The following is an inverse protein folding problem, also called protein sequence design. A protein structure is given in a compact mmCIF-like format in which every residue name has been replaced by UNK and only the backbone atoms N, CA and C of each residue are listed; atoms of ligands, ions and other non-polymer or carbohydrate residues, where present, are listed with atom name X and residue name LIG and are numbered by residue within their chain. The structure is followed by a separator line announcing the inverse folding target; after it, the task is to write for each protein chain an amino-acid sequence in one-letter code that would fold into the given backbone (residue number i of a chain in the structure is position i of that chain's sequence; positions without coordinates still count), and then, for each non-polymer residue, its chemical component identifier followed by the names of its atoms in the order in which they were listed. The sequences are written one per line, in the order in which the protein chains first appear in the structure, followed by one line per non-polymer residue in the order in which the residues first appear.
data_IF_126345563347
#
_entry.id   IF_126345563347
#
_cell.length_a   1.000
_cell.length_b   1.000
_cell.length_c   1.000
_cell.angle_alpha   90.00
_cell.angle_beta   90.00
_cell.angle_gamma   90.00
#
_symmetry.space_group_name_H-M   'P 1'
#
loop_
_entity.id
_entity.type
_entity.pdbx_description
1 polymer ?
#
# COMPACT_ATOMS: atom_id res chain seq x y z
N UNK A 1 4.95 12.71 11.93
CA UNK A 1 4.99 11.52 12.04
C UNK A 1 4.78 10.72 13.46
N UNK A 2 4.39 11.03 14.82
CA UNK A 2 4.22 11.30 15.78
C UNK A 2 3.30 10.41 16.53
N UNK A 3 2.84 9.33 16.04
CA UNK A 3 1.52 8.51 16.63
C UNK A 3 2.12 7.16 16.27
N UNK A 4 2.27 6.45 15.53
CA UNK A 4 2.45 5.24 15.49
C UNK A 4 3.90 4.60 16.29
N UNK A 5 4.94 5.60 15.81
CA UNK A 5 6.37 5.25 16.60
C UNK A 5 6.38 5.87 18.14
N UNK A 6 4.99 6.97 18.69
CA UNK A 6 4.94 7.50 19.91
C UNK A 6 5.15 6.68 21.15
N UNK A 7 4.91 5.01 20.62
CA UNK A 7 5.04 4.27 21.81
C UNK A 7 6.35 3.71 21.74
N UNK A 8 7.34 3.91 22.18
CA UNK A 8 8.16 3.56 22.78
C UNK A 8 9.08 2.13 22.73
N UNK A 9 10.24 2.01 22.70
CA UNK A 9 10.82 0.43 22.73
C UNK A 9 10.73 -0.01 21.06
N UNK A 10 11.16 -1.40 20.68
CA UNK A 10 11.34 -1.65 19.44
C UNK A 10 9.71 -2.46 19.23
N UNK A 11 9.68 -2.40 17.71
CA UNK A 11 8.60 -2.75 17.72
C UNK A 11 8.53 -4.16 16.10
N UNK A 12 7.65 -4.73 16.23
CA UNK A 12 7.54 -5.13 14.57
C UNK A 12 5.65 -5.29 14.15
N UNK A 13 5.95 -5.19 12.79
CA UNK A 13 4.26 -4.86 11.93
C UNK A 13 4.74 -5.72 10.41
N UNK A 14 3.55 -6.74 10.67
CA UNK A 14 2.68 -7.20 10.08
C UNK A 14 2.31 -5.92 9.12
N UNK A 15 2.22 -6.37 7.49
CA UNK A 15 1.89 -5.49 6.59
C UNK A 15 0.64 -6.73 5.89
N UNK A 16 -0.04 -6.06 5.39
CA UNK A 16 -0.51 -7.14 3.95
C UNK A 16 0.15 -5.80 2.71
N UNK A 17 -0.23 -6.23 1.49
CA UNK A 17 0.79 -5.99 0.00
C UNK A 17 0.75 -6.43 -0.86
N UNK A 18 1.00 -5.49 -2.43
CA UNK A 18 1.51 -5.90 -3.48
C UNK A 18 2.97 -5.97 -3.53
N UNK A 19 3.22 -6.93 -4.01
CA UNK A 19 4.83 -6.97 -4.79
C UNK A 19 4.57 -6.80 -6.32
N UNK A 20 5.12 -6.32 -6.67
CA UNK A 20 5.40 -5.96 -8.41
C UNK A 20 6.93 -6.23 -8.81
N UNK A 21 6.84 -6.96 -10.03
CA UNK A 21 8.29 -7.68 -10.51
C UNK A 21 8.17 -7.13 -12.00
N UNK A 22 8.37 -7.16 -12.57
CA UNK A 22 8.58 -6.25 -14.35
C UNK A 22 7.37 -6.65 -14.91
N UNK A 23 6.66 -8.02 -14.83
CA UNK A 23 5.27 -8.46 -15.38
C UNK A 23 4.40 -8.93 -14.69
N UNK A 24 4.77 -9.24 -13.31
CA UNK A 24 3.76 -10.15 -12.15
C UNK A 24 3.47 -8.81 -10.95
N UNK A 25 1.96 -8.65 -10.57
CA UNK A 25 1.85 -8.38 -9.52
C UNK A 25 1.66 -9.95 -8.61
N UNK A 26 1.92 -10.14 -7.33
CA UNK A 26 1.72 -10.62 -5.97
C UNK A 26 1.09 -10.39 -5.07
N UNK A 27 -0.16 -10.53 -4.79
CA UNK A 27 -1.03 -10.17 -3.42
C UNK A 27 -0.05 -10.83 -2.09
N UNK A 28 0.33 -10.42 -1.14
CA UNK A 28 0.49 -10.67 0.04
C UNK A 28 -0.44 -10.18 1.25
N UNK A 29 -0.84 -11.40 1.38
CA UNK A 29 -2.46 -11.39 2.33
C UNK A 29 -1.61 -10.73 3.54
N UNK A 30 -2.50 -10.19 4.97
CA UNK A 30 -1.89 -9.93 5.97
C UNK A 30 -1.01 -10.72 6.56
N UNK A 31 -0.31 -10.08 6.95
CA UNK A 31 0.82 -11.14 7.79
C UNK A 31 1.47 -11.56 7.14
N UNK A 32 1.92 -11.50 5.58
CA UNK A 32 2.57 -12.44 4.54
C UNK A 32 3.11 -11.29 3.94
N UNK A 33 2.96 -10.19 4.03
CA UNK A 33 3.58 -8.50 3.32
C UNK A 33 4.97 -8.59 3.94
N UNK A 34 5.63 -7.22 3.76
CA UNK A 34 6.93 -6.82 4.41
C UNK A 34 6.60 -6.37 5.38
N UNK A 35 7.65 -7.34 6.59
CA UNK A 35 7.43 -7.13 7.72
C UNK A 35 8.58 -5.51 8.73
N UNK A 36 7.62 -5.08 8.79
CA UNK A 36 8.40 -3.18 9.56
C UNK A 36 8.98 -3.51 10.76
N UNK A 37 9.98 -3.82 10.74
CA UNK A 37 10.74 -3.83 12.45
C UNK A 37 11.60 -2.41 12.75
N UNK A 38 11.00 -1.38 13.21
CA UNK A 38 11.37 -0.56 14.39
C UNK A 38 12.19 -0.94 15.33
N UNK A 39 13.30 -0.41 15.29
CA UNK A 39 14.79 -0.42 16.48
C UNK A 39 14.76 1.04 17.34
N UNK A 40 14.91 1.02 18.34
CA UNK A 40 14.12 2.27 18.78
C UNK A 40 16.12 3.15 19.28
N UNK A 41 16.86 2.08 20.06
CA UNK A 41 17.94 2.05 20.59
C UNK A 41 18.76 2.90 19.12
N UNK A 42 18.45 2.57 17.78
CA UNK A 42 19.63 3.04 16.69
C UNK A 42 18.61 3.92 16.30
N UNK A 43 17.23 3.80 16.09
CA UNK A 43 16.05 4.46 15.41
C UNK A 43 16.07 4.43 13.92
N UNK A 44 16.04 2.90 13.82
CA UNK A 44 15.97 2.42 12.30
C UNK A 44 14.88 1.26 11.94
N UNK A 45 15.00 1.43 10.46
CA UNK A 45 13.41 0.38 9.98
C UNK A 45 14.56 -0.80 9.21
N UNK A 46 14.28 -2.00 9.88
CA UNK A 46 14.45 -3.10 9.00
C UNK A 46 13.05 -3.60 7.99
N UNK A 47 13.22 -3.74 7.01
CA UNK A 47 12.50 -4.34 6.30
C UNK A 47 12.75 -6.01 5.59
N UNK A 48 11.66 -6.48 5.35
CA UNK A 48 12.14 -8.05 5.48
C UNK A 48 10.59 -8.74 4.26
N UNK A 49 11.17 -8.72 2.92
CA UNK A 49 10.20 -9.10 2.40
C UNK A 49 10.04 -10.57 2.12
N UNK A 50 8.66 -11.06 1.51
CA UNK A 50 8.32 -12.04 1.47
C UNK A 50 9.37 -13.42 1.29
N UNK A 51 10.22 -12.90 0.16
CA UNK A 51 11.11 -13.38 -0.46
C UNK A 51 12.44 -13.68 0.21
N UNK A 52 12.34 -13.33 1.56
CA UNK A 52 13.71 -12.81 2.25
C UNK A 52 14.35 -11.88 2.13
N UNK A 53 14.17 -11.11 0.97
CA UNK A 53 14.95 -9.50 0.82
C UNK A 53 14.83 -8.55 1.97
N UNK A 54 16.03 -8.16 2.40
CA UNK A 54 16.04 -6.83 3.46
C UNK A 54 16.64 -6.39 3.37
N UNK A 55 16.49 -5.09 3.70
CA UNK A 55 17.01 -3.44 3.98
C UNK A 55 17.11 -2.98 5.55
N UNK A 56 17.75 -2.34 6.12
CA UNK A 56 18.02 -1.87 7.21
C UNK A 56 18.33 0.37 6.91
N UNK A 57 17.49 0.85 7.84
CA UNK A 57 17.56 1.87 7.13
C UNK A 57 17.25 2.76 8.18
N UNK A 58 18.52 3.84 8.73
CA UNK A 58 18.87 4.34 9.58
C UNK A 58 18.46 6.09 9.12
N UNK A 59 18.91 7.01 10.32
CA UNK A 59 18.64 8.30 9.90
C UNK A 59 19.84 8.69 8.86
N UNK A 60 20.59 8.10 8.80
CA UNK A 60 21.31 8.50 8.26
C UNK A 60 21.25 8.77 5.91
N UNK A 61 20.14 7.23 5.84
CA UNK A 61 19.87 7.15 4.59
C UNK A 61 18.59 8.30 4.57
N UNK A 62 17.91 9.10 5.38
CA UNK A 62 17.17 10.05 5.54
C UNK A 62 17.37 11.17 4.18
N UNK A 63 16.58 10.78 3.27
CA UNK A 63 16.14 11.59 1.92
C UNK A 63 15.04 12.89 2.17
N UNK A 64 15.98 13.97 2.46
CA UNK A 64 15.26 15.54 2.77
C UNK A 64 13.91 15.94 1.80
N UNK A 65 13.90 15.66 0.87
CA UNK A 65 12.71 15.98 0.17
C UNK A 65 11.53 15.34 -0.17
N UNK A 66 11.19 14.87 0.92
CA UNK A 66 9.53 13.62 1.36
C UNK A 66 8.56 15.36 1.12
N UNK A 67 8.19 14.93 -0.33
CA UNK A 67 7.11 16.27 -1.15
C UNK A 67 5.74 15.83 -0.68
N UNK A 68 5.23 14.58 0.11
CA UNK A 68 4.21 14.21 0.31
C UNK A 68 3.99 14.37 1.85
N UNK A 69 2.88 15.42 2.87
CA UNK A 69 2.82 15.31 4.16
C UNK A 69 2.71 13.94 4.53
N UNK A 70 3.34 14.08 5.98
CA UNK A 70 3.24 12.69 6.88
C UNK A 70 3.38 11.63 6.25
N UNK A 71 4.29 11.56 5.19
CA UNK A 71 5.49 10.29 4.70
C UNK A 71 6.80 11.05 5.31
N UNK A 72 7.77 9.94 5.15
CA UNK A 72 9.15 10.46 5.40
C UNK A 72 9.61 9.24 4.33
N UNK A 73 10.76 9.78 3.44
CA UNK A 73 11.44 9.23 2.24
C UNK A 73 13.12 8.77 3.10
N UNK A 74 13.20 6.99 2.82
CA UNK A 74 14.66 7.08 2.75
C UNK A 74 15.33 6.26 1.73
N UNK A 75 16.77 6.53 1.26
CA UNK A 75 17.00 6.25 0.22
C UNK A 75 18.38 5.57 0.32
N UNK A 76 18.88 4.34 0.19
CA UNK A 76 20.38 3.74 0.79
C UNK A 76 20.58 2.88 -0.90
N UNK A 77 21.90 3.17 -1.15
CA UNK A 77 22.60 2.58 -1.94
C UNK A 77 23.91 1.59 -1.54
N UNK A 78 23.99 0.60 -1.81
CA UNK A 78 25.54 -0.28 -1.54
C UNK A 78 26.09 -1.14 -2.41
N UNK A 79 26.68 -1.66 -2.29
CA UNK A 79 27.65 -2.07 -2.87
C UNK A 79 28.35 -1.47 -4.37
N UNK A 80 29.08 -2.53 -5.54
CA UNK A 80 28.97 -1.53 -6.81
C UNK A 80 29.22 -2.77 -7.86
N UNK A 81 28.96 -2.28 -8.79
CA UNK A 81 29.03 -3.02 -10.20
C UNK A 81 27.87 -4.00 -10.35
N UNK A 82 28.37 -5.19 -10.23
CA UNK A 82 27.06 -6.21 -10.49
C UNK A 82 26.44 -6.76 -8.73
N UNK A 83 27.04 -5.98 -7.67
CA UNK A 83 26.35 -5.85 -6.48
C UNK A 83 25.79 -4.81 -6.09
N UNK A 84 25.62 -3.97 -7.02
CA UNK A 84 25.19 -2.80 -6.61
C UNK A 84 23.96 -2.86 -6.01
N UNK A 85 23.16 -2.54 -5.39
CA UNK A 85 21.77 -2.18 -4.71
C UNK A 85 21.06 -0.68 -3.73
N UNK A 86 19.96 -0.71 -4.64
CA UNK A 86 19.33 1.01 -4.39
C UNK A 86 18.06 0.77 -3.79
N UNK A 87 17.99 0.68 -2.88
CA UNK A 87 16.86 1.31 -1.74
C UNK A 87 16.10 2.22 -1.22
N UNK A 88 14.94 2.10 -2.19
CA UNK A 88 14.22 3.35 -1.73
C UNK A 88 12.86 2.87 -0.70
N UNK A 89 12.46 3.85 0.58
CA UNK A 89 11.58 3.40 1.18
C UNK A 89 10.89 4.71 1.65
N UNK A 90 9.46 4.47 1.26
CA UNK A 90 8.82 5.97 1.54
C UNK A 90 7.50 5.04 2.48
N UNK A 91 7.44 5.62 3.68
CA UNK A 91 6.80 5.21 4.76
C UNK A 91 5.93 6.52 5.72
N UNK A 92 4.91 6.19 6.17
CA UNK A 92 3.71 6.66 6.58
C UNK A 92 2.42 6.94 6.98
N UNK A 93 2.46 7.86 7.77
CA UNK A 93 0.46 7.49 8.09
C UNK A 93 -0.40 8.43 6.91
N UNK A 94 -1.57 7.58 6.20
CA UNK A 94 -2.68 8.43 5.05
C UNK A 94 -3.31 9.64 5.58
N UNK A 95 -3.43 9.91 4.87
CA UNK A 95 -4.99 11.01 4.86
C UNK A 95 -6.11 10.53 4.28
N UNK A 96 -6.73 10.48 5.24
CA UNK A 96 -8.35 10.65 4.35
C UNK A 96 -8.81 12.06 4.19
N UNK A 97 -9.35 12.92 3.04
CA UNK A 97 -10.07 14.36 2.97
C UNK A 97 -9.45 15.19 4.05
N UNK A 98 -7.55 15.15 3.70
CA UNK A 98 -6.72 15.62 4.64
C UNK A 98 -6.68 15.54 6.11
N UNK A 99 -7.37 14.69 6.94
CA UNK A 99 -7.24 14.25 8.35
C UNK A 99 -6.73 12.81 8.27
N UNK A 100 -5.28 12.78 8.73
CA UNK A 100 -4.89 11.62 9.33
C UNK A 100 -5.05 10.58 9.89
N UNK A 101 -4.85 9.47 8.85
CA UNK A 101 -5.71 7.83 10.20
C UNK A 101 -4.68 8.02 11.29
N UNK A 102 -5.38 7.36 12.10
CA UNK A 102 -4.71 7.14 13.63
C UNK A 102 -4.12 5.54 14.04
N UNK A 103 -4.91 4.35 12.86
CA UNK A 103 -4.39 3.04 12.98
C UNK A 103 -3.61 2.33 11.61
N UNK A 104 -3.60 3.27 10.79
CA UNK A 104 -3.40 2.78 9.13
C UNK A 104 -1.67 3.89 8.57
N UNK A 105 -0.85 2.58 8.77
CA UNK A 105 0.21 3.01 8.32
C UNK A 105 0.20 2.66 6.83
N UNK A 106 1.28 3.21 5.55
CA UNK A 106 1.36 3.10 4.42
C UNK A 106 2.93 2.63 4.08
N UNK A 107 3.56 2.32 2.88
CA UNK A 107 4.69 2.48 2.58
C UNK A 107 4.88 1.47 1.03
N UNK A 108 6.02 1.75 0.76
CA UNK A 108 6.21 1.77 -0.65
C UNK A 108 8.18 1.41 -0.13
N UNK A 109 8.32 0.15 -0.68
CA UNK A 109 9.50 -0.23 -0.81
C UNK A 109 10.21 -0.54 -2.54
N UNK A 110 11.21 0.50 -2.94
CA UNK A 110 11.78 -0.54 -3.81
C UNK A 110 13.26 -0.93 -4.05
N UNK A 111 13.09 -1.98 -4.59
CA UNK A 111 14.49 -2.68 -4.47
C UNK A 111 15.20 -2.76 -5.80
N UNK A 112 15.87 -1.76 -5.59
CA UNK A 112 16.95 -2.16 -7.58
C UNK A 112 18.06 -2.87 -7.14
N UNK A 113 18.27 -3.55 -8.13
CA UNK A 113 19.59 -4.18 -8.47
C UNK A 113 19.87 -4.28 -9.91
N UNK A 114 21.28 -4.55 -10.60
CA UNK A 114 21.59 -4.45 -12.05
C UNK A 114 20.70 -5.65 -12.74
N UNK A 115 19.77 -6.75 -11.76
CA UNK A 115 19.50 -7.91 -12.63
C UNK A 115 17.95 -7.53 -12.42
N UNK A 116 16.96 -6.40 -11.61
CA UNK A 116 15.79 -5.90 -11.85
C UNK A 116 15.45 -5.29 -10.97
N UNK A 117 13.98 -4.74 -10.78
CA UNK A 117 13.33 -3.93 -9.61
C UNK A 117 11.98 -4.75 -8.92
N UNK A 118 12.26 -4.62 -7.90
CA UNK A 118 11.17 -5.33 -6.98
C UNK A 118 10.08 -4.23 -6.06
N UNK A 119 9.20 -3.89 -6.34
CA UNK A 119 8.25 -3.00 -5.37
C UNK A 119 7.23 -3.76 -4.97
N UNK A 120 7.60 -3.37 -3.42
CA UNK A 120 6.24 -3.84 -2.51
C UNK A 120 5.67 -2.48 -1.93
N UNK A 121 4.47 -2.72 -2.17
CA UNK A 121 3.23 -1.68 -1.81
C UNK A 121 3.14 -2.66 -0.39
N UNK A 122 2.58 -1.83 0.35
CA UNK A 122 2.31 -2.55 1.95
C UNK A 122 1.23 -1.48 2.53
N UNK A 123 0.41 -1.93 2.93
CA UNK A 123 -0.84 -1.16 4.37
C UNK A 123 -0.44 -2.62 5.28
N UNK A 124 -0.15 -1.65 6.79
CA UNK A 124 -0.48 -2.26 8.20
C UNK A 124 -0.92 -0.90 9.32
N UNK A 125 -0.31 -1.48 10.62
CA UNK A 125 -0.26 -0.73 11.30
C UNK A 125 -0.79 -1.07 12.90
N UNK A 126 -1.99 -0.97 13.56
CA UNK A 126 -2.28 -1.46 14.31
C UNK A 126 -3.54 -2.44 14.06
N UNK A 127 -3.40 -3.59 13.79
CA UNK A 127 -4.35 -4.47 13.40
C UNK A 127 -5.74 -4.15 14.39
N UNK A 128 -7.03 -4.66 13.27
CA UNK A 128 -7.93 -4.62 14.45
C UNK A 128 -7.86 -6.03 14.83
N UNK A 129 -8.29 -6.28 15.86
CA UNK A 129 -8.07 -7.63 17.27
C UNK A 129 -8.66 -8.09 16.51
N UNK A 130 -8.37 -9.39 16.39
CA UNK A 130 -9.70 -10.47 16.17
C UNK A 130 -10.86 -10.80 16.88
N UNK A 131 -11.18 -10.45 18.28
CA UNK A 131 -12.44 -10.49 18.99
C UNK A 131 -13.02 -8.72 18.98
N UNK A 132 -12.59 -7.87 17.94
CA UNK A 132 -12.78 -6.23 17.51
C UNK A 132 -13.76 -6.48 16.09
N UNK A 133 -12.83 -7.55 15.79
CA UNK A 133 -13.41 -7.36 14.12
C UNK A 133 -15.16 -7.65 14.01
N UNK A 134 -15.90 -6.75 13.83
CA UNK A 134 -17.19 -7.09 13.71
C UNK A 134 -17.66 -8.56 13.02
N UNK A 135 -18.54 -8.96 13.59
CA UNK A 135 -19.10 -10.49 12.98
C UNK A 135 -20.67 -10.24 12.51
N UNK A 136 -21.51 -9.14 12.42
CA UNK A 136 -22.59 -8.87 11.55
C UNK A 136 -22.53 -7.87 11.00
N UNK A 137 -23.79 -7.53 9.84
CA UNK A 137 -23.93 -5.97 10.10
C UNK A 137 -22.63 -5.58 8.45
N UNK A 138 -22.77 -4.60 8.05
CA UNK A 138 -22.37 -3.86 6.89
C UNK A 138 -21.58 -2.71 7.55
N UNK A 139 -20.37 -2.28 6.95
CA UNK A 139 -19.36 -0.69 7.54
C UNK A 139 -19.25 -0.32 5.65
N UNK A 140 -19.15 1.03 5.43
CA UNK A 140 -18.78 1.50 4.41
C UNK A 140 -17.29 2.81 4.50
N UNK A 141 -16.48 2.85 3.64
CA UNK A 141 -15.38 3.48 4.20
C UNK A 141 -15.81 4.48 3.16
N UNK A 142 -15.34 6.13 3.44
CA UNK A 142 -14.72 6.84 2.47
C UNK A 142 -13.53 6.80 2.48
N UNK A 143 -12.82 6.47 1.06
CA UNK A 143 -11.43 6.32 1.00
C UNK A 143 -11.06 7.09 -0.47
N UNK A 144 -9.39 7.26 -0.43
CA UNK A 144 -8.51 7.91 -0.50
C UNK A 144 -7.51 7.05 -1.80
N UNK A 145 -7.13 7.16 -3.30
CA UNK A 145 -6.89 6.32 -3.75
C UNK A 145 -5.39 6.85 -4.48
N UNK A 146 -4.50 6.29 -4.42
CA UNK A 146 -3.24 6.74 -4.42
C UNK A 146 -2.51 5.80 -5.24
N UNK A 147 -1.36 6.17 -6.45
CA UNK A 147 -0.74 5.15 -7.11
C UNK A 147 -0.39 5.47 -8.02
N UNK A 148 0.11 4.54 -9.07
CA UNK A 148 0.82 4.67 -10.68
C UNK A 148 0.32 3.71 -11.33
N UNK A 149 0.42 4.52 -13.03
CA UNK A 149 -0.07 3.64 -14.12
C UNK A 149 1.35 3.38 -14.79
N UNK A 150 1.43 2.94 -16.03
CA UNK A 150 1.82 2.68 -17.21
C UNK A 150 0.70 2.16 -18.30
N UNK A 151 0.72 2.96 -19.30
CA UNK A 151 -0.33 3.26 -20.42
C UNK A 151 0.11 3.46 -21.49
N UNK A 152 0.29 2.65 -22.52
CA UNK A 152 0.84 3.34 -23.86
C UNK A 152 2.30 3.83 -23.85
N UNK A 153 3.56 3.32 -23.21
CA UNK A 153 4.83 3.77 -22.52
C UNK A 153 4.87 4.75 -22.25
N UNK A 154 3.82 5.69 -21.42
CA UNK A 154 3.51 6.39 -20.74
C UNK A 154 3.74 6.32 -19.29
N UNK A 155 4.20 6.25 -18.55
CA UNK A 155 4.05 6.65 -17.02
C UNK A 155 3.35 7.64 -16.13
N UNK A 156 2.29 7.54 -15.43
CA UNK A 156 1.05 7.97 -14.76
C UNK A 156 1.26 8.25 -12.91
N UNK A 157 1.08 9.26 -12.77
CA UNK A 157 0.55 9.18 -11.33
C UNK A 157 -0.49 9.08 -11.13
N UNK A 158 -1.20 8.63 -9.93
CA UNK A 158 -3.00 7.98 -9.64
C UNK A 158 -3.02 9.27 -8.21
N UNK A 159 -4.01 10.14 -8.10
CA UNK A 159 -3.25 11.25 -7.09
C UNK A 159 -5.03 10.93 -6.87
N UNK A 160 -5.67 11.01 -5.32
CA UNK A 160 -6.94 11.27 -4.70
C UNK A 160 -7.68 12.58 -4.99
N UNK A 161 -6.91 13.32 -5.51
CA UNK A 161 -7.98 14.69 -6.13
C UNK A 161 -8.33 14.63 -7.74
N UNK A 162 -7.97 13.36 -8.35
CA UNK A 162 -8.41 13.14 -9.86
C UNK A 162 -9.04 12.09 -9.32
N UNK A 163 -8.72 10.56 -8.51
CA UNK A 163 -8.93 9.43 -8.28
C UNK A 163 -10.48 9.84 -7.19
N UNK A 164 -11.12 8.47 -7.39
CA UNK A 164 -11.98 8.32 -6.38
C UNK A 164 -12.31 6.04 -6.62
N UNK A 165 -12.64 6.37 -4.74
CA UNK A 165 -13.27 4.99 -5.02
C UNK A 165 -14.25 4.75 -3.93
N UNK A 166 -14.64 2.97 -3.58
CA UNK A 166 -15.52 3.29 -2.93
C UNK A 166 -15.10 1.62 -2.11
N UNK A 167 -15.01 1.50 -0.83
CA UNK A 167 -14.87 0.36 -0.01
C UNK A 167 -16.17 0.13 0.85
N UNK A 168 -17.11 -1.05 0.85
CA UNK A 168 -17.61 -1.64 1.62
C UNK A 168 -16.89 -2.94 2.28
N UNK A 169 -17.50 -3.40 3.67
CA UNK A 169 -17.57 -4.85 4.09
C UNK A 169 -18.67 -4.79 5.15
N UNK A 170 -19.17 -6.74 4.35
CA UNK A 170 -20.23 -7.60 5.06
C UNK A 170 -19.52 -8.07 6.04
N UNK A 171 -19.29 -7.95 7.36
CA UNK A 171 -19.00 -8.55 7.95
C UNK A 171 -19.56 -9.81 8.21
N UNK A 172 -20.88 -10.23 8.57
CA UNK A 172 -21.80 -11.18 8.22
C UNK A 172 -21.98 -12.27 7.31
N UNK A 173 -21.33 -11.56 6.17
CA UNK A 173 -20.98 -12.68 5.20
C UNK A 173 -19.48 -12.92 5.03
N UNK A 174 -18.86 -12.11 5.18
CA UNK A 174 -17.35 -12.14 5.13
C UNK A 174 -16.83 -11.67 3.82
N UNK A 175 -17.65 -10.86 3.58
CA UNK A 175 -16.78 -10.30 2.31
C UNK A 175 -16.35 -8.86 2.27
N UNK A 176 -15.68 -8.69 1.61
CA UNK A 176 -15.68 -7.39 0.49
C UNK A 176 -16.16 -6.91 -0.80
N UNK A 177 -15.89 -5.01 -0.61
CA UNK A 177 -16.33 -4.76 -2.55
C UNK A 177 -15.76 -3.64 -2.30
N UNK A 178 -14.84 -3.20 -3.32
CA UNK A 178 -14.35 -1.97 -3.81
C UNK A 178 -14.72 -1.83 -5.18
N UNK A 179 -14.94 -0.58 -5.47
CA UNK A 179 -14.88 0.33 -7.07
C UNK A 179 -13.64 1.40 -6.77
N UNK A 180 -12.79 1.35 -7.98
CA UNK A 180 -11.53 2.18 -7.97
C UNK A 180 -12.05 2.76 -9.49
N UNK A 181 -12.11 4.32 -9.49
CA UNK A 181 -12.24 5.47 -10.71
C UNK A 181 -10.86 5.46 -10.70
N UNK A 182 -9.58 5.38 -11.51
CA UNK A 182 -8.62 5.65 -12.01
C UNK A 182 -8.80 6.74 -13.00
N UNK A 183 -8.12 8.02 -12.23
CA UNK A 183 -7.34 9.09 -13.74
C UNK A 183 -5.96 9.60 -12.97
N UNK A 184 -5.12 9.65 -14.42
CA UNK A 184 -3.79 9.83 -13.82
C UNK A 184 -3.20 11.17 -14.78
N UNK A 185 -2.36 11.42 -13.97
CA UNK A 185 -1.73 12.65 -14.67
C UNK A 185 -0.63 12.05 -15.37
N UNK A 186 0.32 12.32 -16.26
CA UNK A 186 1.27 11.99 -16.97
C UNK A 186 2.84 12.64 -15.73
N UNK A 187 3.83 12.01 -15.61
CA UNK A 187 4.86 12.20 -14.64
C UNK A 187 5.98 12.75 -15.44
N UNK A 188 5.84 13.12 -16.59
CA UNK A 188 7.23 14.34 -17.20
C UNK A 188 6.54 15.58 -17.16
N UNK A 189 7.36 16.36 -17.21
CA UNK A 189 7.77 17.98 -16.70
C UNK A 189 7.13 18.47 -17.92
N UNK A 190 5.59 19.05 -17.71
CA UNK A 190 4.85 20.09 -18.53
C UNK A 190 3.33 19.86 -18.61
N UNK A 191 2.43 19.15 -17.95
CA UNK A 191 1.16 19.31 -17.37
C UNK A 191 0.59 18.67 -18.23
N UNK A 192 0.59 17.16 -18.92
CA UNK A 192 -0.37 16.46 -19.58
C UNK A 192 -1.53 16.32 -19.40
N UNK A 193 -2.67 16.48 -20.37
CA UNK A 193 -4.08 16.23 -19.69
C UNK A 193 -4.55 14.79 -19.29
N UNK A 194 -5.06 14.80 -18.12
CA UNK A 194 -5.09 13.70 -17.58
C UNK A 194 -5.99 13.05 -18.24
N UNK A 195 -5.63 11.43 -17.76
CA UNK A 195 -6.33 10.46 -18.49
C UNK A 195 -7.45 9.49 -17.78
N UNK A 196 -8.33 9.41 -18.13
CA UNK A 196 -8.96 8.18 -17.20
C UNK A 196 -8.88 7.15 -17.51
N UNK A 197 -8.60 6.32 -16.93
CA UNK A 197 -8.16 5.04 -16.82
C UNK A 197 -9.54 3.96 -16.74
N UNK A 198 -10.96 4.73 -16.25
CA UNK A 198 -12.15 3.72 -16.31
C UNK A 198 -11.91 3.40 -14.19
N UNK A 199 -13.22 2.66 -14.43
CA UNK A 199 -13.58 2.18 -13.09
C UNK A 199 -13.70 0.72 -12.87
N UNK A 200 -12.88 0.67 -11.81
CA UNK A 200 -12.38 -0.71 -11.60
C UNK A 200 -13.49 -1.77 -10.33
N UNK A 201 -14.38 -2.53 -10.67
CA UNK A 201 -15.29 -3.19 -9.31
C UNK A 201 -14.31 -4.53 -8.89
N UNK A 202 -14.51 -4.67 -7.51
CA UNK A 202 -13.27 -5.77 -7.19
C UNK A 202 -14.69 -6.41 -5.99
N UNK A 203 -13.89 -7.91 -5.71
CA UNK A 203 -14.88 -8.70 -4.47
C UNK A 203 -13.62 -9.01 -4.00
N UNK A 204 -13.36 -9.16 -2.98
CA UNK A 204 -13.33 -10.46 -2.02
C UNK A 204 -13.28 -10.73 -0.80
N UNK A 205 -13.23 -11.24 -0.20
CA UNK A 205 -13.31 -12.28 1.09
C UNK A 205 -12.15 -11.80 2.90
N UNK A 206 -13.05 -12.05 3.62
CA UNK A 206 -12.35 -11.37 5.10
C UNK A 206 -11.80 -12.47 5.71
N UNK A 207 -10.47 -12.59 5.70
CA UNK A 207 -9.89 -13.49 6.82
C UNK A 207 -10.43 -13.92 7.71
N UNK A 208 -10.85 -15.23 8.06
CA UNK A 208 -11.16 -16.15 9.23
C UNK A 208 -10.57 -15.58 10.74
N UNK A 209 -10.80 -14.80 11.36
CA UNK A 209 -10.08 -14.76 12.59
C UNK A 209 -9.15 -13.80 12.00
N UNK A 210 -9.14 -12.93 11.95
CA UNK A 210 -8.30 -11.71 11.39
C UNK A 210 -8.76 -10.71 10.56
N UNK A 211 -7.89 -9.41 11.20
CA UNK A 211 -8.47 -8.32 10.17
C UNK A 211 -8.03 -7.76 8.71
N UNK A 212 -7.58 -9.44 7.86
CA UNK A 212 -7.16 -9.36 6.49
C UNK A 212 -8.01 -9.91 5.60
N UNK A 213 -7.96 -8.95 4.46
CA UNK A 213 -8.65 -9.76 3.04
C UNK A 213 -8.28 -9.70 1.68
N UNK A 214 -8.37 -10.38 0.88
CA UNK A 214 -7.77 -10.97 -0.41
C UNK A 214 -9.40 -10.80 -1.18
N UNK A 215 -8.54 -9.95 -2.70
CA UNK A 215 -9.72 -10.07 -3.91
C UNK A 215 -9.19 -9.88 -4.87
N UNK A 216 -10.27 -9.63 -6.24
CA UNK A 216 -9.46 -9.45 -7.23
C UNK A 216 -11.03 -8.46 -7.93
N UNK A 217 -10.06 -7.83 -9.16
CA UNK A 217 -11.05 -6.79 -9.79
C UNK A 217 -11.51 -7.79 -10.80
N UNK A 218 -12.81 -7.59 -11.51
CA UNK A 218 -13.28 -7.78 -12.69
C UNK A 218 -12.93 -7.20 -14.09
N UNK A 219 -11.67 -7.90 -14.32
CA UNK A 219 -10.62 -6.90 -15.74
C UNK A 219 -11.22 -7.93 -16.50
N UNK A 220 -11.79 -9.13 -16.86
CA UNK A 220 -11.30 -10.34 -17.67
C UNK A 220 -9.87 -11.36 -18.04
N UNK A 221 -9.37 -10.25 -17.20
CA UNK A 221 -7.51 -10.72 -16.92
C UNK A 221 -7.64 -11.38 -15.76
N UNK A 222 -6.64 -12.23 -15.28
CA UNK A 222 -6.19 -12.79 -14.20
C UNK A 222 -5.38 -12.23 -12.99
N UNK A 223 -4.79 -11.20 -13.64
CA UNK A 223 -3.62 -10.70 -12.93
C UNK A 223 -4.00 -9.64 -12.07
N UNK A 224 -5.39 -9.15 -11.86
CA UNK A 224 -6.02 -7.85 -10.97
C UNK A 224 -6.38 -8.18 -9.61
N UNK A 225 -5.59 -7.59 -8.68
CA UNK A 225 -5.90 -8.40 -7.73
C UNK A 225 -5.79 -7.04 -6.15
N UNK A 226 -6.23 -7.45 -5.32
CA UNK A 226 -6.14 -6.78 -4.05
C UNK A 226 -5.94 -7.45 -2.81
N UNK A 227 -5.47 -7.10 -1.81
CA UNK A 227 -4.83 -7.67 -0.46
C UNK A 227 -5.28 -6.23 0.62
N UNK A 228 -5.72 -6.31 1.59
CA UNK A 228 -5.58 -5.17 2.92
C UNK A 228 -5.32 -6.30 4.17
N UNK A 229 -6.31 -5.11 5.21
CA UNK A 229 -6.43 -5.15 6.35
C UNK A 229 -7.04 -3.94 6.79
N UNK A 230 -7.92 -5.00 8.27
CA UNK A 230 -8.32 -3.67 8.95
C UNK A 230 -7.37 -3.18 10.11
N UNK A 231 -8.05 -1.76 10.26
CA UNK A 231 -7.14 -1.22 11.18
C UNK A 231 -7.96 -0.28 12.54
N UNK A 232 -7.60 -0.42 13.51
CA UNK A 232 -7.53 0.05 14.97
C UNK A 232 -9.15 -0.60 15.50
N UNK A 233 -9.67 -0.37 16.38
CA UNK A 233 -10.70 -1.11 17.04
C UNK A 233 -12.34 -1.02 16.16
N UNK A 234 -12.55 -1.83 15.96
CA UNK A 234 -13.99 -2.29 15.47
C UNK A 234 -14.00 -2.13 13.76
N UNK A 235 -13.05 -2.38 13.22
CA UNK A 235 -12.28 -1.84 12.07
C UNK A 235 -12.77 -0.85 11.48
N UNK A 236 -12.31 0.56 12.07
CA UNK A 236 -12.40 2.00 12.45
C UNK A 236 -11.86 2.44 10.91
N UNK A 237 -10.51 1.99 10.50
CA UNK A 237 -10.13 2.08 9.31
C UNK A 237 -9.78 1.22 8.39
N UNK A 238 -9.65 1.16 7.46
CA UNK A 238 -9.01 0.40 5.95
C UNK A 238 -7.72 0.72 5.33
N UNK A 239 -6.98 -0.43 5.01
CA UNK A 239 -5.83 0.11 3.99
C UNK A 239 -5.95 -1.42 3.57
N UNK A 240 -5.52 -1.04 1.78
CA UNK A 240 -5.20 -2.31 0.98
C UNK A 240 -4.32 -2.00 -0.33
N UNK A 241 -3.53 -2.27 -0.85
CA UNK A 241 -2.55 -2.47 -2.18
C UNK A 241 -3.47 -2.86 -2.84
N UNK A 242 -3.58 -2.62 -4.39
CA UNK A 242 -3.97 -3.40 -5.39
C UNK A 242 -2.83 -3.48 -6.50
N UNK A 243 -3.41 -4.17 -8.02
CA UNK A 243 -3.21 -4.20 -9.20
C UNK A 243 -3.96 -4.11 -9.77
N UNK A 244 -3.90 -3.99 -11.23
CA UNK A 244 -4.75 -3.82 -12.11
C UNK A 244 -4.16 -4.11 -13.15
N UNK A 245 -4.52 -4.65 -14.00
CA UNK A 245 -4.22 -5.03 -15.71
C UNK A 245 -4.86 -5.29 -16.47
N UNK A 246 -5.35 -4.68 -17.31
CA UNK A 246 -6.26 -4.87 -18.98
C UNK A 246 -5.49 -5.14 -19.89
N UNK A 247 -4.21 -5.44 -20.17
CA UNK A 247 -3.46 -5.52 -21.25
C UNK A 247 -2.89 -4.35 -21.97
N UNK A 248 -3.55 -3.15 -21.90
CA UNK A 248 -3.45 -2.22 -22.30
C UNK A 248 -3.05 -0.95 -21.13
N UNK A 249 -2.77 -1.21 -19.86
CA UNK A 249 -3.01 -0.77 -18.41
C UNK A 249 -2.34 -1.48 -17.87
N UNK A 250 -0.95 -1.22 -17.21
CA UNK A 250 -0.36 -2.01 -15.92
C UNK A 250 -0.64 -0.80 -14.63
N UNK A 251 -1.38 -1.16 -13.70
CA UNK A 251 -1.97 0.05 -12.43
C UNK A 251 -1.58 -0.40 -11.32
N UNK A 252 -0.71 0.22 -10.36
CA UNK A 252 -0.73 -0.10 -9.26
C UNK A 252 -0.59 0.68 -7.92
N UNK A 253 -1.26 0.48 -6.99
CA UNK A 253 -1.42 1.42 -6.01
C UNK A 253 -1.84 0.95 -4.27
N UNK A 254 -1.92 2.27 -3.41
CA UNK A 254 -2.65 1.93 -2.37
C UNK A 254 -3.54 2.64 -2.02
N UNK A 255 -4.83 1.74 -1.20
CA UNK A 255 -6.01 2.87 -1.30
C UNK A 255 -6.03 2.87 0.39
N UNK A 256 -6.83 3.95 1.00
CA UNK A 256 -6.89 3.91 2.27
C UNK A 256 -8.30 4.23 2.83
N UNK A 257 -8.74 4.15 4.13
CA UNK A 257 -10.20 4.28 4.52
C UNK A 257 -10.09 4.43 5.73
N UNK A 258 -11.44 5.62 5.69
CA UNK A 258 -11.92 5.82 7.19
C UNK A 258 -13.45 5.10 7.30
N UNK A 259 -14.28 4.30 8.27
CA UNK A 259 -15.27 4.07 8.43
C UNK A 259 -16.25 5.65 8.13
N UNK A 260 -17.14 5.76 7.68
CA UNK A 260 -18.07 6.18 8.15
C UNK A 260 -19.29 6.55 9.51
#
# INVERSE_FOLDING_TARGET
MQQIVSQGGNRSFSTSGVQLGATTATSNPYGSGVTVAYTASSDSYTLTAPDGTAATFSPNNLYQAATTPNTVQYIKSSGSGSGEVDDNLVIGTATVKGVALSYTMVGEWVHATPNGIAIWLATGGVPTLASDVPKTGTANYTVEVNGSAQAGGTSYSIQPTNSSGTFSANFGAGTVATSLTLVGTPSVAGFGTVTQFGTFNGTGTITAGGPGFTGTFSTGSGSSLFTGNFNGPQAAEVGYSWAINTGSLAAAGITVGKKN
#
